data_IF_567662225597
#
_entry.id   IF_567662225597
#
_cell.length_a   1.000
_cell.length_b   1.000
_cell.length_c   1.000
_cell.angle_alpha   90.00
_cell.angle_beta   90.00
_cell.angle_gamma   90.00
#
_symmetry.space_group_name_H-M   'P 1'
#
loop_
_entity.id
_entity.type
_entity.pdbx_description
1 polymer ?
#
# COMPACT_ATOMS: atom_id res chain seq x y z
N UNK A 1 -14.26 -1.70 8.69
CA UNK A 1 -13.22 -0.57 9.28
C UNK A 1 -11.81 -0.87 8.34
N UNK A 2 -11.21 0.33 7.71
CA UNK A 2 -10.41 0.46 6.38
C UNK A 2 -9.14 -0.54 7.19
N UNK A 3 -8.33 -0.74 5.97
CA UNK A 3 -6.96 -1.44 5.91
C UNK A 3 -6.20 -0.87 6.48
N UNK A 4 -6.08 -1.71 8.10
CA UNK A 4 -5.27 -1.15 8.73
C UNK A 4 -3.67 -1.01 8.45
N UNK A 5 -3.24 -1.51 7.25
CA UNK A 5 -1.86 -1.08 7.13
C UNK A 5 -1.74 -0.25 5.72
N UNK A 6 -2.90 -0.09 4.47
CA UNK A 6 -2.96 1.12 3.62
C UNK A 6 -2.39 3.03 4.45
N UNK A 7 -1.36 3.00 4.30
CA UNK A 7 -1.01 4.33 4.00
C UNK A 7 -1.92 5.28 3.44
N UNK A 8 -2.41 6.59 4.14
CA UNK A 8 -2.95 7.10 3.36
C UNK A 8 -1.81 7.76 2.06
N UNK A 9 -2.98 7.70 1.00
CA UNK A 9 -2.21 8.14 -0.36
C UNK A 9 -2.03 9.17 -0.34
N UNK A 10 -0.47 9.08 -0.27
CA UNK A 10 0.03 10.46 -0.63
C UNK A 10 0.02 10.65 -1.96
N UNK A 11 -1.09 12.55 -2.05
CA UNK A 11 -1.03 12.83 -3.80
C UNK A 11 0.22 13.07 -4.37
N UNK A 12 0.60 12.21 -5.64
CA UNK A 12 2.09 11.89 -6.66
C UNK A 12 1.81 13.15 -6.96
N UNK A 13 2.99 14.27 -6.44
CA UNK A 13 3.43 15.23 -7.58
C UNK A 13 4.32 14.97 -8.35
N UNK A 14 3.56 14.50 -9.91
CA UNK A 14 4.00 14.17 -11.12
C UNK A 14 5.03 15.62 -11.31
N UNK A 15 6.45 15.49 -10.85
CA UNK A 15 7.25 15.97 -10.97
C UNK A 15 6.90 16.89 -12.71
N UNK A 16 6.00 17.11 -13.39
CA UNK A 16 6.04 17.75 -14.65
C UNK A 16 4.48 18.24 -14.36
N UNK A 17 4.10 19.66 -14.34
CA UNK A 17 3.48 20.71 -14.86
C UNK A 17 3.10 20.14 -16.26
N UNK A 18 2.63 19.09 -16.79
CA UNK A 18 1.79 18.67 -18.04
C UNK A 18 0.74 19.24 -18.17
N UNK A 19 0.62 20.41 -19.33
CA UNK A 19 -0.40 21.07 -19.48
C UNK A 19 -1.85 20.23 -19.83
N UNK A 20 -2.81 20.40 -20.36
CA UNK A 20 -3.99 19.48 -20.76
C UNK A 20 -3.81 19.21 -22.73
N UNK A 21 -3.03 20.21 -22.77
CA UNK A 21 -2.55 20.62 -23.65
C UNK A 21 -1.35 19.57 -24.82
N UNK A 22 -0.84 19.47 -23.93
CA UNK A 22 0.81 18.40 -23.74
C UNK A 22 -0.29 16.94 -23.89
N UNK A 23 -1.19 16.18 -23.11
CA UNK A 23 -2.32 15.33 -22.90
C UNK A 23 -2.96 14.71 -24.11
N UNK A 24 -3.63 16.19 -25.26
CA UNK A 24 -3.68 16.16 -26.26
C UNK A 24 -3.45 15.48 -27.51
N UNK A 25 -2.17 15.51 -27.48
CA UNK A 25 -1.28 15.68 -28.36
C UNK A 25 -0.64 14.53 -28.29
N UNK A 26 -0.69 14.08 -27.30
CA UNK A 26 0.31 12.30 -26.67
C UNK A 26 -0.79 11.29 -26.95
N UNK A 27 -2.15 11.88 -27.02
CA UNK A 27 -3.03 10.86 -27.13
C UNK A 27 -3.12 9.79 -28.47
N UNK A 28 -2.54 10.55 -29.56
CA UNK A 28 -3.20 9.44 -30.77
C UNK A 28 -1.69 9.09 -31.10
N UNK A 29 0.05 8.75 -30.13
CA UNK A 29 1.01 8.45 -30.61
C UNK A 29 0.97 7.07 -30.16
N UNK A 30 0.75 5.95 -31.20
CA UNK A 30 1.26 4.33 -30.62
C UNK A 30 2.73 4.29 -29.79
N UNK A 31 2.42 3.74 -28.92
CA UNK A 31 3.57 3.57 -28.06
C UNK A 31 2.99 1.75 -27.21
N UNK A 32 4.57 1.18 -27.01
CA UNK A 32 4.60 -0.33 -26.76
C UNK A 32 5.45 -0.27 -25.46
N UNK A 33 4.60 -0.95 -24.81
CA UNK A 33 6.71 -1.24 -23.38
C UNK A 33 7.23 -2.27 -23.73
N UNK A 34 8.34 -2.20 -24.54
CA UNK A 34 9.16 -3.59 -24.53
C UNK A 34 9.80 -3.89 -22.83
N UNK A 35 10.05 -3.43 -22.00
CA UNK A 35 10.58 -4.01 -20.89
C UNK A 35 10.15 -3.07 -19.46
N UNK A 36 9.93 -3.70 -18.70
CA UNK A 36 9.82 -3.36 -17.29
C UNK A 36 11.13 -3.50 -16.28
N UNK A 37 11.11 -3.07 -15.82
CA UNK A 37 12.29 -2.72 -14.65
C UNK A 37 11.88 -2.57 -13.40
N UNK A 38 11.92 -3.38 -12.34
CA UNK A 38 11.45 -2.91 -10.71
C UNK A 38 13.28 -2.62 -10.16
N UNK A 39 13.45 -1.72 -9.35
CA UNK A 39 14.61 -1.32 -8.53
C UNK A 39 14.03 -1.33 -7.02
N UNK A 40 15.03 -1.11 -6.49
CA UNK A 40 15.34 -1.10 -5.27
C UNK A 40 14.48 -1.77 -3.82
N UNK A 41 14.36 -2.68 -4.23
CA UNK A 41 13.73 -3.91 -3.93
C UNK A 41 14.27 -5.07 -2.93
N UNK A 42 14.49 -5.88 -1.79
CA UNK A 42 15.41 -6.56 -1.19
C UNK A 42 14.80 -8.18 -1.07
N UNK A 43 13.71 -6.96 -0.14
CA UNK A 43 13.40 -8.90 0.73
C UNK A 43 11.76 -9.22 0.44
N UNK A 44 11.22 -8.28 -0.92
CA UNK A 44 10.28 -8.40 -1.34
C UNK A 44 10.50 -9.20 -2.16
N UNK A 45 9.23 -10.51 -2.77
CA UNK A 45 9.89 -11.60 -3.73
C UNK A 45 9.45 -11.22 -4.68
N UNK A 46 10.13 -11.73 -6.11
CA UNK A 46 10.02 -11.25 -7.38
C UNK A 46 8.11 -11.47 -7.87
N UNK A 47 7.96 -12.95 -7.47
CA UNK A 47 6.48 -12.82 -8.30
C UNK A 47 5.22 -12.04 -7.96
N UNK A 48 5.52 -11.58 -6.52
CA UNK A 48 4.51 -10.47 -5.93
C UNK A 48 4.86 -9.10 -6.85
N UNK A 49 5.81 -9.10 -7.04
CA UNK A 49 5.87 -7.64 -8.24
C UNK A 49 5.76 -8.12 -9.35
N UNK A 50 6.20 -9.02 -10.09
CA UNK A 50 5.46 -9.77 -11.58
C UNK A 50 4.45 -9.76 -11.59
N UNK A 51 3.16 -10.06 -10.98
CA UNK A 51 1.85 -9.74 -11.22
C UNK A 51 1.21 -8.55 -10.79
N UNK A 52 1.99 -7.99 -10.22
CA UNK A 52 1.69 -6.17 -10.68
C UNK A 52 1.89 -5.68 -11.81
N UNK A 53 3.01 -5.61 -12.24
CA UNK A 53 3.70 -5.10 -13.59
C UNK A 53 3.22 -5.75 -14.95
N UNK A 54 2.25 -6.99 -14.54
CA UNK A 54 2.39 -8.07 -16.06
C UNK A 54 0.76 -6.59 -17.36
N UNK A 55 0.35 -5.72 -16.13
CA UNK A 55 -0.39 -5.13 -17.15
C UNK A 55 0.38 -3.80 -17.85
N UNK A 56 1.20 -4.03 -17.24
CA UNK A 56 2.36 -2.72 -18.49
C UNK A 56 2.18 -3.24 -19.72
N UNK A 57 2.53 -4.94 -20.16
CA UNK A 57 2.59 -5.22 -21.41
C UNK A 57 1.49 -5.10 -22.45
N UNK A 58 0.24 -4.80 -21.84
CA UNK A 58 -0.86 -4.33 -22.38
C UNK A 58 -1.63 -3.02 -23.20
N UNK A 59 -0.45 -2.12 -23.05
CA UNK A 59 -0.35 -0.78 -23.42
C UNK A 59 -0.05 -0.61 -24.94
N UNK A 60 -1.05 0.19 -25.70
CA UNK A 60 -0.69 0.12 -26.80
C UNK A 60 -0.38 1.90 -27.39
N UNK A 61 -0.76 2.81 -26.39
CA UNK A 61 -0.59 3.86 -26.23
C UNK A 61 -0.07 4.76 -25.05
N UNK A 62 0.63 5.60 -25.59
CA UNK A 62 1.46 6.55 -24.88
C UNK A 62 0.66 6.84 -23.35
N UNK A 63 -0.62 7.48 -23.52
CA UNK A 63 -1.39 7.52 -22.80
C UNK A 63 -1.93 6.47 -22.01
N UNK A 64 -1.87 5.36 -22.58
CA UNK A 64 -2.24 3.82 -21.66
C UNK A 64 -0.85 3.37 -20.85
N UNK A 65 0.30 3.49 -21.22
CA UNK A 65 1.44 3.55 -20.25
C UNK A 65 1.41 4.55 -18.90
N UNK A 66 1.04 5.67 -19.03
CA UNK A 66 0.75 6.43 -18.57
C UNK A 66 0.06 6.24 -17.14
N UNK A 67 -1.27 5.77 -17.54
CA UNK A 67 -2.21 5.14 -16.67
C UNK A 67 -1.86 3.70 -16.33
N UNK A 68 -1.26 3.01 -17.06
CA UNK A 68 -1.43 1.27 -16.35
C UNK A 68 -0.12 1.62 -15.50
N UNK A 69 0.95 2.73 -15.78
CA UNK A 69 1.63 2.65 -14.75
C UNK A 69 1.39 3.27 -13.48
N UNK A 70 0.64 4.16 -13.26
CA UNK A 70 0.00 4.50 -12.13
C UNK A 70 -1.10 3.22 -11.28
N UNK A 71 -1.44 2.69 -12.29
CA UNK A 71 -2.55 1.39 -11.87
C UNK A 71 -0.83 0.45 -10.74
N UNK A 72 -0.39 0.59 -11.85
CA UNK A 72 0.86 -0.74 -11.26
C UNK A 72 1.34 -0.09 -9.89
N UNK A 73 1.41 1.35 -10.06
CA UNK A 73 2.10 1.83 -8.72
C UNK A 73 1.20 1.92 -7.24
N UNK A 74 -0.15 2.31 -7.67
CA UNK A 74 -1.13 2.00 -6.68
C UNK A 74 -1.06 0.23 -6.24
N UNK A 75 -0.54 -0.56 -7.18
CA UNK A 75 -0.94 -1.95 -6.68
C UNK A 75 -0.27 -2.22 -5.93
N UNK A 76 1.48 -1.96 -6.19
CA UNK A 76 2.94 -2.08 -5.59
C UNK A 76 2.66 -1.15 -3.99
N UNK A 77 1.95 0.00 -4.01
CA UNK A 77 1.73 0.54 -2.73
C UNK A 77 0.92 -0.33 -1.92
N UNK A 78 0.22 -0.75 -2.46
CA UNK A 78 -1.08 -1.49 -1.69
C UNK A 78 -0.66 -2.85 -1.28
N UNK A 79 0.39 -3.02 -1.75
CA UNK A 79 1.59 -4.61 -0.74
C UNK A 79 2.06 -3.91 0.44
N UNK A 80 1.75 -2.34 0.77
CA UNK A 80 2.33 -2.09 1.92
C UNK A 80 4.02 -2.63 1.91
N UNK A 81 4.59 -3.08 0.99
CA UNK A 81 6.29 -3.61 1.21
C UNK A 81 6.92 -1.88 0.74
N UNK A 82 6.49 -0.71 0.43
CA UNK A 82 7.12 0.24 -0.69
C UNK A 82 7.20 1.15 0.46
N UNK A 83 7.58 2.28 1.11
CA UNK A 83 7.44 3.41 1.58
C UNK A 83 7.45 4.58 0.44
N UNK A 84 8.30 4.54 -0.64
CA UNK A 84 8.21 5.63 -1.58
C UNK A 84 8.78 4.52 -3.01
N UNK A 85 7.88 5.00 -4.41
CA UNK A 85 7.60 4.29 -5.90
C UNK A 85 7.77 5.61 -6.66
N UNK A 86 9.03 5.86 -7.43
CA UNK A 86 8.99 6.48 -8.10
C UNK A 86 8.84 5.88 -9.74
N UNK A 87 8.55 6.40 -11.02
CA UNK A 87 8.28 6.03 -12.39
C UNK A 87 9.03 6.62 -13.07
N UNK A 88 10.03 6.09 -13.71
CA UNK A 88 10.66 6.25 -14.84
C UNK A 88 10.30 5.73 -16.08
N UNK A 89 10.14 6.75 -17.33
CA UNK A 89 9.45 6.38 -18.69
C UNK A 89 10.77 6.44 -19.44
N UNK A 90 11.46 5.90 -20.24
CA UNK A 90 12.10 6.16 -21.10
C UNK A 90 12.06 5.07 -22.43
N UNK A 91 12.63 6.16 -23.62
CA UNK A 91 12.50 5.75 -24.55
C UNK A 91 13.43 3.98 -25.02
N UNK A 92 12.87 3.27 -25.31
CA UNK A 92 13.62 1.94 -25.24
C UNK A 92 15.12 2.30 -26.14
N UNK A 93 16.24 1.99 -25.68
CA UNK A 93 17.32 1.55 -27.04
C UNK A 93 18.22 0.60 -26.85
N UNK A 94 18.76 0.04 -27.81
CA UNK A 94 19.31 -1.47 -28.18
C UNK A 94 18.51 -1.94 -29.21
N UNK A 95 19.49 -3.74 -29.27
CA UNK A 95 19.30 -4.27 -30.36
C UNK A 95 17.64 -4.54 -30.91
N UNK A 96 17.15 -4.82 -29.35
CA UNK A 96 15.95 -5.91 -28.85
C UNK A 96 14.53 -4.84 -28.96
N UNK A 97 14.91 -3.06 -29.37
CA UNK A 97 14.30 -1.92 -29.17
C UNK A 97 13.37 -2.09 -30.23
N UNK A 98 12.09 -1.85 -30.26
CA UNK A 98 11.17 -1.55 -30.70
C UNK A 98 11.23 0.19 -31.46
N UNK A 99 10.69 0.62 -32.65
CA UNK A 99 10.14 1.84 -32.66
C UNK A 99 9.82 2.64 -32.06
N UNK A 100 8.76 2.45 -31.53
CA UNK A 100 7.88 2.80 -30.66
C UNK A 100 7.87 2.27 -29.25
N UNK A 101 9.15 1.88 -29.03
CA UNK A 101 9.25 0.90 -27.47
C UNK A 101 9.59 2.04 -26.69
N UNK A 102 8.81 1.65 -25.35
CA UNK A 102 9.39 2.20 -24.40
C UNK A 102 9.76 1.45 -23.10
N UNK A 103 10.47 1.92 -22.01
CA UNK A 103 11.23 1.15 -20.97
C UNK A 103 10.71 1.61 -19.62
N UNK A 104 10.02 0.77 -19.00
CA UNK A 104 9.32 1.33 -17.75
C UNK A 104 10.06 1.13 -16.74
N UNK A 105 10.52 1.69 -15.52
CA UNK A 105 11.51 2.00 -14.63
C UNK A 105 10.88 2.16 -13.24
N UNK A 106 10.49 1.16 -12.50
CA UNK A 106 9.75 1.75 -10.83
C UNK A 106 11.19 1.46 -10.21
N UNK A 107 11.82 2.63 -9.28
CA UNK A 107 12.42 2.62 -8.30
C UNK A 107 11.80 2.72 -6.73
N UNK A 108 11.93 1.94 -6.25
CA UNK A 108 11.06 1.35 -5.00
C UNK A 108 12.06 2.10 -3.77
N UNK A 109 11.66 2.27 -2.69
CA UNK A 109 12.23 2.31 -1.54
C UNK A 109 11.34 0.93 -0.57
N UNK A 110 12.07 0.01 -0.10
CA UNK A 110 11.12 -0.82 0.81
C UNK A 110 11.23 -0.19 2.30
N UNK A 111 10.59 -0.77 3.13
CA UNK A 111 9.43 -0.11 4.31
C UNK A 111 10.47 -0.72 5.68
N UNK A 112 11.20 -0.33 6.69
CA UNK A 112 11.75 -0.53 7.45
C UNK A 112 11.03 -2.04 7.98
N UNK A 113 12.46 -2.99 8.49
CA UNK A 113 11.71 -4.09 8.98
C UNK A 113 10.69 -3.69 9.95
N UNK A 114 11.68 -2.98 10.91
CA UNK A 114 10.40 -2.86 12.07
C UNK A 114 10.13 -1.18 12.01
N UNK A 115 9.30 -0.92 13.17
CA UNK A 115 8.44 0.53 13.34
C UNK A 115 7.84 0.78 14.63
N UNK A 116 8.27 1.79 15.48
CA UNK A 116 7.59 1.61 16.37
C UNK A 116 6.25 3.12 15.71
N UNK A 117 5.23 2.82 16.70
CA UNK A 117 4.12 3.60 16.18
C UNK A 117 3.90 4.42 18.09
N UNK A 118 3.61 6.21 18.01
CA UNK A 118 3.76 6.73 19.21
C UNK A 118 2.78 7.47 18.56
N UNK A 119 1.42 7.92 19.26
CA UNK A 119 0.45 8.76 18.69
C UNK A 119 -0.56 9.11 20.03
N UNK A 120 -0.87 9.91 20.29
CA UNK A 120 -1.72 10.86 21.48
C UNK A 120 -3.27 10.93 20.73
N UNK A 121 -3.80 10.87 20.90
CA UNK A 121 -5.27 11.11 20.19
C UNK A 121 -6.39 11.53 21.73
N UNK A 122 -6.75 12.72 21.44
CA UNK A 122 -7.66 13.15 22.44
C UNK A 122 -9.28 13.17 21.57
N UNK A 123 -10.17 12.17 22.65
CA UNK A 123 -11.14 11.98 22.12
C UNK A 123 -12.65 11.86 23.42
N UNK A 124 -13.49 12.37 22.67
CA UNK A 124 -14.82 11.82 23.38
C UNK A 124 -14.40 12.33 25.32
N UNK A 125 -13.37 13.01 25.59
CA UNK A 125 -13.15 13.91 27.11
C UNK A 125 -12.30 12.57 27.76
N UNK A 126 -11.44 11.86 26.74
CA UNK A 126 -10.50 10.80 26.83
C UNK A 126 -9.60 10.94 26.20
N UNK A 127 -8.16 11.28 26.95
CA UNK A 127 -7.07 11.31 26.31
C UNK A 127 -6.51 9.97 26.21
N UNK A 128 -6.20 9.69 25.43
CA UNK A 128 -5.83 7.98 24.70
C UNK A 128 -4.17 8.35 24.48
N UNK A 129 -3.19 7.72 24.69
CA UNK A 129 -1.73 7.58 24.35
C UNK A 129 -1.74 6.11 23.92
N UNK A 130 -1.33 5.94 22.46
CA UNK A 130 -1.23 4.82 22.08
C UNK A 130 0.25 4.63 21.73
N UNK A 131 0.86 3.09 22.37
CA UNK A 131 1.96 2.55 21.82
C UNK A 131 1.99 1.21 21.35
N UNK A 132 2.94 1.24 19.98
CA UNK A 132 3.04 -0.10 19.43
C UNK A 132 4.11 -0.45 18.69
N UNK A 133 4.62 -1.36 18.02
CA UNK A 133 5.14 -2.36 17.11
C UNK A 133 4.74 -2.16 16.49
N UNK A 134 5.30 -2.45 14.88
CA UNK A 134 4.52 -2.87 13.36
C UNK A 134 6.59 -3.59 12.74
N UNK A 135 5.75 -4.81 12.21
CA UNK A 135 7.02 -5.44 11.40
C UNK A 135 6.73 -5.53 10.14
N UNK A 136 7.60 -5.17 9.49
CA UNK A 136 6.84 -5.02 7.51
C UNK A 136 7.23 -6.18 7.26
N UNK A 137 6.92 -7.13 6.11
CA UNK A 137 7.50 -7.98 5.04
C UNK A 137 7.96 -9.22 5.60
N UNK A 138 7.95 -9.82 6.73
CA UNK A 138 8.63 -10.65 7.60
C UNK A 138 9.32 -11.83 6.50
N UNK A 139 8.63 -12.28 5.74
CA UNK A 139 8.89 -13.40 4.80
C UNK A 139 8.90 -13.36 3.35
N UNK A 140 8.96 -12.02 2.93
CA UNK A 140 8.88 -11.18 1.84
C UNK A 140 7.73 -11.13 1.02
N UNK A 141 6.41 -11.81 1.62
CA UNK A 141 5.45 -12.33 0.98
C UNK A 141 4.56 -11.25 1.05
N UNK A 142 4.73 -9.98 1.51
CA UNK A 142 3.57 -8.89 1.88
C UNK A 142 3.25 -9.11 3.24
N UNK A 143 3.68 -9.44 3.95
CA UNK A 143 3.23 -10.26 5.37
C UNK A 143 3.33 -9.06 6.32
N UNK A 144 2.18 -8.44 7.10
CA UNK A 144 2.52 -7.49 8.65
C UNK A 144 2.15 -8.02 9.80
N UNK A 145 2.78 -7.64 10.27
CA UNK A 145 2.52 -7.84 12.16
C UNK A 145 2.43 -6.68 12.59
N UNK A 146 1.67 -6.42 13.78
CA UNK A 146 1.47 -4.90 14.40
C UNK A 146 0.76 -5.51 15.86
N UNK A 147 1.48 -4.62 16.65
CA UNK A 147 0.94 -4.84 18.07
C UNK A 147 0.85 -3.57 18.76
N UNK A 148 -0.34 -3.18 18.96
CA UNK A 148 -0.43 -1.50 20.07
C UNK A 148 -1.40 -1.95 20.95
N UNK A 149 -0.72 -1.40 22.25
CA UNK A 149 -1.28 -1.17 23.34
C UNK A 149 -1.78 0.55 23.29
N UNK A 150 -2.72 0.44 24.58
CA UNK A 150 -3.56 2.22 24.43
C UNK A 150 -4.13 2.45 26.11
N UNK A 151 -3.81 3.09 26.55
CA UNK A 151 -4.01 3.50 27.96
C UNK A 151 -4.57 5.04 27.39
N UNK A 152 -5.69 5.48 28.43
CA UNK A 152 -6.81 6.13 28.38
C UNK A 152 -6.79 6.60 29.59
N UNK A 153 -6.89 8.16 29.27
CA UNK A 153 -7.06 9.09 31.03
C UNK A 153 -8.24 8.50 32.26
N UNK A 154 -9.16 8.28 31.95
CA UNK A 154 -10.16 7.37 32.46
C UNK A 154 -9.98 6.14 32.62
N UNK A 155 -8.97 5.69 32.32
CA UNK A 155 -8.35 4.28 33.54
C UNK A 155 -8.41 3.14 32.02
N UNK A 156 -9.37 3.93 30.87
CA UNK A 156 -9.04 2.65 29.78
C UNK A 156 -7.94 2.39 29.33
N UNK A 157 -7.74 0.45 28.97
CA UNK A 157 -6.72 0.28 28.14
C UNK A 157 -7.47 -1.11 26.97
N UNK A 158 -6.72 -0.59 26.28
CA UNK A 158 -6.71 -1.67 25.05
C UNK A 158 -5.44 -2.24 24.38
N UNK A 159 -5.72 -3.53 24.20
CA UNK A 159 -4.56 -4.34 23.30
C UNK A 159 -4.98 -4.48 22.11
N UNK A 160 -4.32 -5.05 21.28
CA UNK A 160 -4.29 -5.19 19.71
C UNK A 160 -3.50 -5.78 19.08
N UNK A 161 -3.50 -7.15 18.84
CA UNK A 161 -2.30 -7.75 17.95
C UNK A 161 -2.91 -7.94 16.35
N UNK A 162 -2.15 -7.89 15.77
CA UNK A 162 -2.84 -7.85 14.13
C UNK A 162 -1.70 -8.68 13.43
N UNK A 163 -1.98 -9.83 12.38
CA UNK A 163 -1.23 -10.36 11.57
C UNK A 163 -2.11 -10.09 9.68
N UNK A 164 -1.33 -9.75 9.13
CA UNK A 164 -2.03 -9.61 7.82
C UNK A 164 -0.99 -9.87 6.24
N UNK A 165 -1.79 -10.51 5.70
CA UNK A 165 -1.39 -11.17 4.41
C UNK A 165 -1.89 -10.86 3.16
N UNK A 166 -1.16 -10.10 2.55
CA UNK A 166 -1.71 -9.85 0.87
C UNK A 166 -1.88 -11.12 0.40
N UNK A 167 -2.92 -11.45 -0.45
CA UNK A 167 -3.05 -12.30 -1.21
C UNK A 167 -2.63 -12.37 -2.94
N UNK A 168 -1.87 -13.08 -3.30
CA UNK A 168 -1.18 -12.73 -4.80
C UNK A 168 -2.25 -12.89 -5.71
N UNK A 169 -2.63 -11.61 -7.05
CA UNK A 169 -3.80 -12.27 -7.58
C UNK A 169 -4.00 -10.59 -8.53
N UNK A 170 -4.93 -10.83 -9.21
CA UNK A 170 -5.43 -9.63 -10.05
C UNK A 170 -6.24 -8.67 -9.20
N UNK A 171 -6.74 -8.86 -8.18
CA UNK A 171 -7.14 -8.21 -7.03
C UNK A 171 -6.67 -8.15 -5.68
N UNK A 172 -6.27 -6.74 -5.49
CA UNK A 172 -5.13 -6.59 -4.45
C UNK A 172 -6.08 -6.75 -3.39
N UNK A 173 -6.01 -8.48 -3.19
CA UNK A 173 -6.76 -8.61 -1.51
C UNK A 173 -6.01 -8.45 -0.30
N UNK A 174 -6.46 -8.56 0.70
CA UNK A 174 -5.39 -8.59 2.14
C UNK A 174 -6.10 -9.64 2.79
N UNK A 175 -5.93 -10.33 3.82
CA UNK A 175 -6.74 -11.62 4.81
C UNK A 175 -5.81 -10.78 5.89
N UNK A 176 -6.56 -10.55 6.78
CA UNK A 176 -6.10 -10.13 8.70
C UNK A 176 -6.91 -11.00 9.51
N UNK A 177 -6.38 -11.32 10.80
CA UNK A 177 -6.54 -11.76 11.52
C UNK A 177 -5.99 -10.46 13.05
N UNK A 178 -6.85 -10.70 13.84
CA UNK A 178 -6.64 -9.62 14.89
C UNK A 178 -7.49 -10.04 15.99
N UNK A 179 -6.31 -9.85 17.14
CA UNK A 179 -6.49 -10.29 18.68
C UNK A 179 -6.95 -8.98 19.52
N UNK A 180 -8.16 -8.68 19.70
CA UNK A 180 -8.35 -7.49 21.02
C UNK A 180 -8.49 -7.68 22.36
N UNK A 181 -7.77 -6.98 22.96
CA UNK A 181 -8.73 -6.77 24.45
C UNK A 181 -8.69 -5.31 24.99
N UNK A 182 -10.32 -5.38 25.45
CA UNK A 182 -10.51 -3.91 25.92
C UNK A 182 -10.84 -4.18 27.22
N UNK A 183 -10.34 -2.74 28.47
CA UNK A 183 -10.64 -2.94 29.48
C UNK A 183 -11.16 -1.25 29.29
N UNK A 184 -12.06 -1.16 29.72
CA UNK A 184 -13.33 -0.16 29.71
C UNK A 184 -14.14 0.01 31.58
N UNK A 185 -13.81 1.35 31.93
CA UNK A 185 -14.50 1.98 32.86
C UNK A 185 -15.51 2.73 33.04
N UNK A 186 -17.12 2.32 33.60
CA UNK A 186 -18.20 2.94 33.83
C UNK A 186 -18.63 3.51 34.42
N UNK A 187 -18.41 4.80 34.29
CA UNK A 187 -18.49 5.93 35.73
C UNK A 187 -19.48 6.22 36.71
N UNK A 188 -20.57 5.74 36.34
CA UNK A 188 -22.34 5.58 37.02
C UNK A 188 -22.15 4.47 38.59
N UNK A 189 -21.84 3.03 38.14
CA UNK A 189 -22.01 2.18 38.49
C UNK A 189 -20.67 1.29 39.34
N UNK A 190 -19.29 1.93 39.05
CA UNK A 190 -18.17 1.29 39.39
C UNK A 190 -17.82 -0.11 38.28
N UNK A 191 -18.59 -0.05 37.04
CA UNK A 191 -18.51 -1.49 36.45
C UNK A 191 -17.23 -1.41 35.93
N UNK A 192 -16.66 -2.84 36.05
CA UNK A 192 -14.98 -2.88 35.10
C UNK A 192 -15.83 -3.72 33.82
N UNK A 193 -15.70 -3.12 32.41
CA UNK A 193 -16.28 -3.88 31.39
C UNK A 193 -14.89 -4.61 30.74
N UNK A 194 -14.58 -5.87 30.66
CA UNK A 194 -13.44 -6.28 30.16
C UNK A 194 -13.90 -7.08 29.15
N UNK A 195 -13.60 -6.82 27.67
CA UNK A 195 -13.68 -7.54 26.72
C UNK A 195 -12.71 -7.92 25.92
N UNK A 196 -13.06 -9.45 25.43
CA UNK A 196 -11.90 -9.82 24.58
C UNK A 196 -12.34 -10.58 23.20
N UNK A 197 -11.45 -10.13 22.21
CA UNK A 197 -12.09 -10.93 21.00
C UNK A 197 -11.59 -10.82 19.82
N UNK A 198 -11.58 -12.05 19.00
CA UNK A 198 -10.56 -12.34 17.51
C UNK A 198 -11.48 -11.99 16.45
N UNK A 199 -11.11 -11.65 15.74
CA UNK A 199 -11.22 -10.87 14.49
C UNK A 199 -10.97 -11.23 13.00
N UNK A 200 -11.28 -11.78 11.65
CA UNK A 200 -10.93 -12.16 10.66
C UNK A 200 -11.22 -11.23 9.92
N UNK A 201 -10.49 -10.65 8.99
CA UNK A 201 -11.42 -10.15 7.96
C UNK A 201 -10.49 -10.05 6.73
N UNK A 202 -11.23 -10.14 5.24
CA UNK A 202 -10.64 -10.14 4.37
C UNK A 202 -11.04 -9.10 3.26
N UNK A 203 -10.39 -8.28 3.04
CA UNK A 203 -10.37 -6.84 2.46
C UNK A 203 -9.80 -7.28 0.61
N UNK A 204 -10.93 -6.75 -0.12
CA UNK A 204 -10.90 -6.99 -1.35
C UNK A 204 -11.16 -5.49 -1.78
N UNK A 205 -9.21 -5.32 -2.49
CA UNK A 205 -9.27 -3.40 -2.69
C UNK A 205 -9.97 -4.14 -4.89
N UNK A 206 -10.69 -3.16 -5.22
CA UNK A 206 -11.00 -3.36 -6.46
C UNK A 206 -10.66 -2.61 -6.88
N UNK A 207 -9.66 -2.87 -7.93
CA UNK A 207 -9.24 -1.75 -8.97
C UNK A 207 -10.39 -1.15 -9.71
N UNK A 208 -10.37 0.11 -9.28
CA UNK A 208 -11.25 1.42 -10.68
C UNK A 208 -11.41 1.20 -11.99
N UNK A 209 -12.07 0.54 -12.49
CA UNK A 209 -12.29 0.07 -14.01
C UNK A 209 -12.54 1.95 -14.18
N UNK A 210 -11.62 2.31 -14.89
CA UNK A 210 -12.22 3.42 -15.50
C UNK A 210 -13.29 2.79 -16.78
N UNK A 211 -14.09 3.65 -17.30
CA UNK A 211 -15.29 3.36 -18.22
C UNK A 211 -14.86 3.88 -18.85
#
# INVERSE_FOLDING_TARGET
MGNLFAKPYHDFNISRELSLQDFKLLEHKEARVDQVQVQGYSKTKDFIIQSSINLMFSSNSFNNIIKNAEIVRKNLMSLNCFENISINIDVSSGSNSTPNGYKVIFNTQELKCASTILHSIARDNEGFVKLGFKLNNLTGHANHFKIESSLGNSGTQKFDACISRHIPGSISSCASGHIFRKKSYWNAVHGVFNEWGTLFDLQFLASYKVQ
#
